data_IF_280027269684
#
_entry.id   IF_280027269684
#
_cell.length_a   1.000
_cell.length_b   1.000
_cell.length_c   1.000
_cell.angle_alpha   90.00
_cell.angle_beta   90.00
_cell.angle_gamma   90.00
#
_symmetry.space_group_name_H-M   'P 1'
#
loop_
_entity.id
_entity.type
_entity.pdbx_description
1 polymer ?
#
# COMPACT_ATOMS: atom_id res chain seq x y z
N UNK A 1 32.25 -27.56 -14.26
CA UNK A 1 31.86 -25.89 -14.31
C UNK A 1 30.75 -25.02 -15.48
N UNK A 2 30.57 -26.47 -16.12
CA UNK A 2 29.54 -25.70 -17.38
C UNK A 2 28.19 -25.55 -16.60
N UNK A 3 27.71 -26.49 -15.82
CA UNK A 3 26.72 -26.61 -15.22
C UNK A 3 26.26 -25.23 -14.45
N UNK A 4 27.52 -24.72 -13.39
CA UNK A 4 27.36 -23.69 -12.47
C UNK A 4 27.40 -22.36 -13.80
N UNK A 5 27.79 -22.23 -14.77
CA UNK A 5 28.00 -21.39 -15.86
C UNK A 5 27.19 -20.74 -15.86
N UNK A 6 26.15 -22.03 -16.64
CA UNK A 6 25.36 -22.04 -16.88
C UNK A 6 23.65 -21.78 -16.15
N UNK A 7 23.59 -21.98 -15.29
CA UNK A 7 22.90 -21.59 -13.99
C UNK A 7 23.15 -19.98 -13.55
N UNK A 8 24.36 -19.87 -13.33
CA UNK A 8 24.45 -18.28 -13.19
C UNK A 8 24.29 -17.55 -14.32
N UNK A 9 24.58 -18.08 -15.25
CA UNK A 9 24.01 -16.82 -16.41
C UNK A 9 22.60 -17.04 -16.61
N UNK A 10 21.88 -18.20 -16.21
CA UNK A 10 20.35 -18.09 -16.19
C UNK A 10 19.67 -17.25 -15.06
N UNK A 11 20.41 -16.99 -13.97
CA UNK A 11 20.17 -16.21 -12.96
C UNK A 11 20.43 -15.22 -13.62
N UNK A 12 21.72 -14.35 -13.67
CA UNK A 12 21.94 -13.13 -14.24
C UNK A 12 20.54 -12.84 -15.34
N UNK A 13 20.02 -13.91 -16.40
CA UNK A 13 19.13 -13.24 -17.27
C UNK A 13 17.34 -13.31 -16.68
N UNK A 14 17.16 -14.38 -15.51
CA UNK A 14 16.25 -14.27 -14.72
C UNK A 14 16.09 -12.85 -14.28
N UNK A 15 17.10 -12.80 -13.33
CA UNK A 15 17.25 -11.29 -13.15
C UNK A 15 16.91 -10.04 -13.79
N UNK A 16 18.19 -9.81 -14.91
CA UNK A 16 17.72 -8.40 -15.88
C UNK A 16 16.37 -8.49 -16.28
N UNK A 17 15.59 -9.80 -16.60
CA UNK A 17 14.11 -9.48 -17.22
C UNK A 17 13.61 -9.02 -16.09
N UNK A 18 13.40 -9.54 -14.24
CA UNK A 18 12.83 -9.41 -13.66
C UNK A 18 12.93 -7.58 -13.42
N UNK A 19 14.12 -6.79 -13.47
CA UNK A 19 14.14 -5.68 -12.90
C UNK A 19 13.72 -4.80 -14.84
N UNK A 20 13.90 -5.64 -15.95
CA UNK A 20 13.25 -4.63 -16.84
C UNK A 20 11.80 -4.30 -16.76
N UNK A 21 11.12 -6.15 -16.32
CA UNK A 21 9.66 -5.86 -16.47
C UNK A 21 8.83 -4.86 -15.19
N UNK A 22 9.85 -5.00 -13.94
CA UNK A 22 9.18 -4.03 -13.40
C UNK A 22 9.83 -2.77 -13.49
N UNK A 23 10.58 -2.89 -14.29
CA UNK A 23 10.76 -0.84 -15.05
C UNK A 23 9.88 -0.37 -15.64
N UNK A 24 9.06 -1.79 -16.65
CA UNK A 24 8.67 -1.18 -17.61
C UNK A 24 6.98 -0.96 -17.23
N UNK A 25 6.45 -2.10 -16.12
CA UNK A 25 5.41 -2.00 -15.17
C UNK A 25 5.56 -0.49 -14.35
N UNK A 26 6.45 -0.16 -14.04
CA UNK A 26 6.21 1.66 -13.13
C UNK A 26 6.52 2.37 -14.16
N UNK A 27 6.46 2.49 -15.27
CA UNK A 27 6.58 3.42 -16.49
C UNK A 27 4.85 3.55 -17.28
N UNK A 28 3.86 2.36 -16.68
CA UNK A 28 2.80 2.00 -17.41
C UNK A 28 2.00 2.99 -16.51
N UNK A 29 1.74 4.10 -17.71
CA UNK A 29 0.49 4.79 -17.35
C UNK A 29 -0.64 4.55 -17.67
N UNK A 30 -1.41 4.06 -16.83
CA UNK A 30 -3.23 3.64 -17.03
C UNK A 30 -3.66 5.05 -17.80
N UNK A 31 -4.43 5.22 -19.18
CA UNK A 31 -5.24 6.37 -19.25
C UNK A 31 -6.38 6.39 -18.40
N UNK A 32 -6.79 7.14 -17.25
CA UNK A 32 -8.50 7.82 -16.86
C UNK A 32 -9.04 8.76 -17.01
N UNK A 33 -10.07 8.79 -16.85
CA UNK A 33 -10.70 10.22 -16.59
C UNK A 33 -11.27 10.98 -15.41
N UNK A 34 -10.34 12.13 -15.14
CA UNK A 34 -10.60 12.61 -14.06
C UNK A 34 -12.34 13.13 -14.13
N UNK A 35 -12.73 13.01 -12.69
CA UNK A 35 -14.13 12.81 -12.60
C UNK A 35 -14.42 13.95 -11.79
N UNK A 36 -15.25 14.74 -11.86
CA UNK A 36 -15.26 16.04 -10.95
C UNK A 36 -15.35 15.48 -9.61
N UNK A 37 -14.45 16.55 -8.78
CA UNK A 37 -14.19 16.23 -7.19
C UNK A 37 -14.23 17.49 -6.04
N UNK A 38 -15.35 17.34 -5.71
CA UNK A 38 -15.57 19.02 -5.14
C UNK A 38 -15.19 18.89 -3.39
N UNK A 39 -15.14 17.88 -2.66
CA UNK A 39 -14.31 17.49 -1.22
C UNK A 39 -12.79 17.16 -1.20
N UNK A 40 -12.23 18.01 -1.07
CA UNK A 40 -10.65 17.67 -0.06
C UNK A 40 -10.83 17.17 0.68
N UNK A 41 -9.75 16.68 1.32
CA UNK A 41 -9.23 16.00 2.74
C UNK A 41 -9.05 17.49 3.06
N UNK A 42 -9.20 17.83 4.99
CA UNK A 42 -8.05 18.48 5.49
C UNK A 42 -6.90 18.38 5.47
N UNK A 43 -6.31 16.98 5.77
CA UNK A 43 -5.15 16.29 5.93
C UNK A 43 -5.01 15.63 4.91
N UNK A 44 -3.56 15.35 4.70
CA UNK A 44 -3.33 14.29 3.37
C UNK A 44 -3.12 13.29 3.94
N UNK A 45 -3.47 11.94 2.56
CA UNK A 45 -3.43 10.83 2.41
C UNK A 45 -1.61 10.49 2.44
N UNK A 46 -1.55 9.70 3.53
CA UNK A 46 -0.21 8.99 3.93
C UNK A 46 -0.14 7.59 3.73
N UNK A 47 0.46 7.08 2.20
CA UNK A 47 0.58 5.48 2.37
C UNK A 47 1.52 5.31 2.68
N UNK A 48 2.09 3.78 3.15
CA UNK A 48 3.04 3.45 4.11
C UNK A 48 3.55 2.26 2.88
N UNK A 49 4.48 2.21 2.96
CA UNK A 49 4.61 1.14 1.98
C UNK A 49 5.30 -0.34 2.65
N UNK A 50 4.31 -1.55 2.40
CA UNK A 50 4.59 -2.77 2.67
C UNK A 50 6.22 -3.25 2.64
N UNK A 51 6.54 -5.12 2.56
CA UNK A 51 7.92 -5.16 2.19
C UNK A 51 8.29 -5.08 0.86
N UNK A 52 9.54 -5.08 0.55
CA UNK A 52 9.76 -4.51 -0.85
C UNK A 52 10.81 -5.75 -0.98
N UNK A 53 11.24 -5.89 -2.43
CA UNK A 53 12.05 -6.81 -2.82
C UNK A 53 12.14 -6.04 -4.23
N UNK A 54 13.51 -6.96 -5.18
CA UNK A 54 13.83 -6.22 -6.25
C UNK A 54 13.28 -7.19 -7.60
N UNK A 55 12.46 -7.19 -7.41
CA UNK A 55 11.32 -8.24 -8.24
C UNK A 55 10.00 -6.46 -8.02
N UNK A 56 10.19 -5.92 -6.56
CA UNK A 56 8.53 -4.94 -6.46
C UNK A 56 8.93 -3.84 -5.49
N UNK A 57 9.93 -2.95 -6.12
CA UNK A 57 10.74 -2.11 -5.14
C UNK A 57 10.36 -0.41 -5.62
N UNK A 58 10.37 -0.22 -7.64
CA UNK A 58 9.83 0.81 -8.13
C UNK A 58 8.87 1.56 -7.70
N UNK A 59 7.56 1.24 -7.62
CA UNK A 59 6.20 2.24 -7.45
C UNK A 59 5.21 0.94 -6.76
N UNK A 60 5.68 0.80 -5.34
CA UNK A 60 4.34 -0.04 -4.73
C UNK A 60 2.81 -0.16 -5.00
N UNK A 61 2.74 1.02 -4.41
CA UNK A 61 1.48 1.15 -5.16
C UNK A 61 0.82 1.79 -6.07
N UNK A 62 1.80 1.75 -7.50
CA UNK A 62 1.06 1.60 -8.41
C UNK A 62 0.61 2.84 -8.66
N UNK A 63 -0.84 3.25 -9.94
CA UNK A 63 -1.76 3.65 -9.69
C UNK A 63 -2.21 4.91 -8.74
N UNK A 64 -2.96 4.31 -7.34
CA UNK A 64 -3.46 4.95 -6.38
C UNK A 64 -2.67 6.20 -5.96
N UNK A 65 -1.81 6.23 -5.89
CA UNK A 65 -1.34 7.85 -5.30
C UNK A 65 -1.37 8.78 -6.65
N UNK A 66 -1.23 8.34 -8.00
CA UNK A 66 -1.08 9.23 -9.02
C UNK A 66 -2.87 9.78 -9.10
N UNK A 67 -3.14 8.73 -8.78
CA UNK A 67 -4.80 8.94 -9.44
C UNK A 67 -5.42 9.62 -8.29
N UNK A 68 -5.25 9.65 -6.96
CA UNK A 68 -5.61 10.57 -6.12
C UNK A 68 -5.00 12.12 -6.31
N UNK A 69 -3.98 12.18 -6.27
CA UNK A 69 -3.12 13.49 -6.95
C UNK A 69 -3.76 14.42 -7.97
N UNK A 70 -4.12 13.18 -9.19
CA UNK A 70 -4.48 14.07 -10.16
C UNK A 70 -6.10 14.68 -9.91
N UNK A 71 -6.99 13.96 -9.08
CA UNK A 71 -8.39 14.04 -8.40
C UNK A 71 -7.97 15.52 -7.10
N UNK A 72 -6.92 15.73 -6.72
CA UNK A 72 -6.45 17.09 -6.10
C UNK A 72 -6.45 17.01 -4.61
N UNK A 73 -6.06 15.54 -4.15
CA UNK A 73 -5.95 15.23 -3.24
C UNK A 73 -4.32 15.21 -2.67
N UNK A 74 -4.14 15.50 -1.68
CA UNK A 74 -2.44 15.88 -0.95
C UNK A 74 -2.28 14.33 -0.45
N UNK A 75 -1.29 13.99 -1.60
CA UNK A 75 -0.87 12.51 -1.23
C UNK A 75 0.80 12.09 -0.86
N UNK A 76 1.08 11.50 0.06
CA UNK A 76 2.74 11.05 0.03
C UNK A 76 2.90 9.64 0.59
N UNK A 77 3.83 9.18 0.65
CA UNK A 77 4.21 7.96 0.72
C UNK A 77 5.23 7.80 0.94
N UNK A 78 5.42 7.34 2.45
CA UNK A 78 6.51 6.56 3.85
C UNK A 78 6.74 5.65 2.84
N UNK A 79 8.43 5.25 2.26
CA UNK A 79 8.83 4.50 2.03
C UNK A 79 9.90 3.69 3.32
N UNK A 80 9.78 2.44 3.57
CA UNK A 80 9.93 2.16 4.62
C UNK A 80 11.12 0.46 4.09
N UNK A 81 12.09 0.42 5.15
CA UNK A 81 12.99 -0.56 4.93
C UNK A 81 12.84 -1.84 4.11
N UNK A 82 13.32 -2.22 3.61
CA UNK A 82 12.88 -3.56 2.83
C UNK A 82 11.98 -5.18 3.11
N UNK A 83 12.70 -5.38 4.13
CA UNK A 83 12.16 -6.72 4.73
C UNK A 83 12.04 -6.67 6.04
N UNK A 84 13.49 -5.85 6.94
CA UNK A 84 13.46 -6.21 8.33
C UNK A 84 12.19 -5.66 9.18
N UNK A 85 11.13 -6.41 9.50
CA UNK A 85 10.05 -6.09 10.36
C UNK A 85 10.66 -4.82 11.49
N UNK A 86 11.44 -5.40 12.46
CA UNK A 86 11.75 -4.53 13.36
C UNK A 86 12.52 -3.15 13.11
N UNK A 87 12.80 -3.04 12.52
CA UNK A 87 13.53 -1.87 11.67
C UNK A 87 12.49 -0.95 10.96
N UNK A 88 11.28 -1.89 10.40
CA UNK A 88 10.26 -0.85 9.92
C UNK A 88 9.57 -0.56 10.73
N UNK A 89 8.93 -0.86 12.01
CA UNK A 89 8.48 -1.06 13.08
C UNK A 89 9.36 0.51 13.60
N UNK A 90 10.25 0.82 13.84
CA UNK A 90 11.08 1.51 14.38
C UNK A 90 11.09 2.95 13.37
N UNK A 91 11.32 2.68 12.36
CA UNK A 91 11.28 3.57 10.93
C UNK A 91 10.12 4.11 11.29
N UNK A 92 8.91 3.80 11.42
CA UNK A 92 7.44 4.07 11.49
C UNK A 92 7.19 4.87 12.79
N UNK A 93 7.67 4.31 13.83
CA UNK A 93 7.73 4.86 15.32
C UNK A 93 8.49 6.18 15.31
N UNK A 94 9.47 6.59 14.48
CA UNK A 94 10.13 7.67 14.57
C UNK A 94 9.67 8.67 13.81
N UNK A 95 8.96 8.39 13.02
CA UNK A 95 8.30 9.18 11.99
C UNK A 95 6.88 9.79 12.68
N UNK A 96 6.30 8.90 13.09
CA UNK A 96 5.91 8.93 14.22
C UNK A 96 5.37 10.04 14.44
N UNK A 97 6.78 9.89 15.99
CA UNK A 97 7.07 10.83 16.66
C UNK A 97 7.85 12.26 16.10
N UNK A 98 8.43 12.21 14.82
CA UNK A 98 8.53 13.43 14.01
C UNK A 98 7.27 14.48 13.69
N UNK A 99 6.47 13.71 13.27
CA UNK A 99 4.95 14.33 12.95
C UNK A 99 4.21 14.94 14.29
N UNK A 100 4.22 14.06 15.01
CA UNK A 100 3.77 14.82 16.52
C UNK A 100 4.27 15.93 17.16
N UNK A 101 5.82 15.67 17.14
CA UNK A 101 6.46 17.17 17.54
C UNK A 101 6.07 18.36 16.58
N UNK A 102 5.87 18.32 14.61
CA UNK A 102 5.55 19.17 13.99
C UNK A 102 4.35 19.49 13.83
N UNK A 103 3.49 18.62 14.86
CA UNK A 103 1.66 18.79 14.97
C UNK A 103 0.81 18.30 13.80
N UNK A 104 1.78 17.42 12.72
CA UNK A 104 1.07 17.62 11.28
C UNK A 104 0.59 16.23 11.58
N UNK A 105 -0.82 16.24 10.73
CA UNK A 105 -1.89 15.34 11.09
C UNK A 105 -2.27 14.93 9.35
N UNK A 106 -2.51 13.47 9.62
CA UNK A 106 -2.15 12.77 8.19
C UNK A 106 -3.69 11.50 8.26
N UNK A 107 -4.06 11.26 7.01
CA UNK A 107 -4.97 9.83 7.13
C UNK A 107 -4.09 8.99 6.95
N UNK A 108 -3.64 7.50 7.22
CA UNK A 108 -2.61 6.57 7.00
C UNK A 108 -3.71 5.06 6.35
N UNK A 109 -2.77 5.10 4.83
CA UNK A 109 -3.48 4.32 4.17
C UNK A 109 -2.35 2.92 3.83
N UNK A 110 -2.72 1.91 4.61
CA UNK A 110 -1.85 0.71 4.64
C UNK A 110 -2.22 -0.63 4.09
N UNK A 111 -1.45 -1.52 3.33
CA UNK A 111 -2.11 -3.02 3.19
C UNK A 111 -2.09 -3.68 4.22
N UNK A 112 -2.98 -5.23 4.37
CA UNK A 112 -3.39 -5.42 5.33
C UNK A 112 -2.59 -6.25 5.81
N UNK A 113 -1.27 -7.08 5.37
CA UNK A 113 -0.26 -7.39 5.85
C UNK A 113 0.66 -5.88 6.73
N UNK A 114 1.04 -5.12 6.59
CA UNK A 114 1.50 -4.27 7.00
C UNK A 114 0.88 -3.33 8.39
N UNK A 115 -1.05 -3.38 8.09
CA UNK A 115 -1.44 -3.05 9.14
C UNK A 115 -1.63 -4.31 10.07
N UNK A 116 -0.86 -5.09 9.83
CA UNK A 116 -0.93 -6.19 10.90
C UNK A 116 0.20 -6.21 11.59
N UNK A 117 1.26 -6.07 10.70
CA UNK A 117 2.34 -5.28 11.29
C UNK A 117 2.78 -4.38 12.39
N UNK A 118 1.71 -3.37 11.76
CA UNK A 118 1.95 -1.75 12.87
C UNK A 118 0.44 -2.06 13.85
N UNK A 119 -0.20 -2.86 14.16
CA UNK A 119 -1.08 -2.98 14.99
C UNK A 119 -1.20 -2.60 16.63
N UNK A 120 0.17 -3.03 17.11
CA UNK A 120 0.21 -3.48 18.22
C UNK A 120 1.09 -1.79 18.65
N UNK A 121 1.57 -0.93 17.55
CA UNK A 121 2.09 0.15 17.82
C UNK A 121 1.16 1.27 17.68
N UNK A 122 -0.08 0.86 16.67
CA UNK A 122 -0.86 1.67 16.67
C UNK A 122 -2.16 1.91 17.66
N UNK A 123 -2.34 0.77 18.04
CA UNK A 123 -3.22 0.21 19.45
C UNK A 123 -2.22 1.28 20.41
N UNK A 124 -1.36 0.73 20.83
CA UNK A 124 -0.60 1.24 22.22
C UNK A 124 -0.73 2.53 22.22
N UNK A 125 -0.18 3.48 21.23
CA UNK A 125 0.59 4.64 21.11
C UNK A 125 -0.95 5.81 20.86
N UNK A 126 -1.87 5.28 20.30
CA UNK A 126 -2.83 6.39 19.79
C UNK A 126 -2.55 8.13 19.47
N UNK A 127 -1.43 7.80 18.21
CA UNK A 127 -0.65 9.01 17.92
C UNK A 127 -1.83 10.13 17.61
N UNK A 128 -1.99 11.55 17.82
CA UNK A 128 -2.81 12.67 17.40
C UNK A 128 -2.37 12.97 16.11
N UNK A 129 -1.34 12.27 15.93
CA UNK A 129 -1.29 12.94 13.93
C UNK A 129 -1.94 11.90 13.10
N UNK A 130 -2.51 10.62 13.67
CA UNK A 130 -3.16 9.65 13.04
C UNK A 130 -4.64 9.66 12.81
N UNK A 131 -5.47 10.78 12.04
CA UNK A 131 -6.68 11.00 11.99
C UNK A 131 -7.61 9.71 11.32
N UNK A 132 -7.24 8.86 10.62
CA UNK A 132 -7.77 7.82 10.37
C UNK A 132 -7.01 6.68 9.84
N UNK A 133 -7.47 5.47 9.51
CA UNK A 133 -6.92 4.45 8.98
C UNK A 133 -7.79 3.74 7.81
N UNK A 134 -7.17 3.43 6.83
CA UNK A 134 -7.87 2.88 5.55
C UNK A 134 -6.85 1.63 5.29
N UNK A 135 -7.53 0.26 5.54
CA UNK A 135 -6.90 -0.92 5.62
C UNK A 135 -7.38 -1.17 3.91
N UNK A 136 -6.03 -1.70 3.18
CA UNK A 136 -6.40 -2.12 1.75
C UNK A 136 -6.10 -3.73 1.39
N UNK A 137 -6.83 -4.68 1.76
CA UNK A 137 -7.07 -6.00 1.44
C UNK A 137 -8.26 -6.90 0.75
N UNK A 138 -7.48 -8.40 0.45
CA UNK A 138 -8.55 -9.02 -0.53
C UNK A 138 -9.59 -9.41 -0.08
N UNK A 139 -10.33 -9.55 -0.41
CA UNK A 139 -12.09 -9.56 -0.69
C UNK A 139 -12.21 -11.15 0.59
N UNK A 140 -12.75 -11.35 1.35
CA UNK A 140 -13.04 -12.54 1.94
C UNK A 140 -11.91 -12.51 3.12
N UNK A 141 -10.57 -12.32 3.02
CA UNK A 141 -9.60 -12.19 4.61
C UNK A 141 -10.26 -11.72 5.54
N UNK A 142 -10.62 -12.94 6.35
CA UNK A 142 -11.25 -12.47 7.78
C UNK A 142 -10.49 -11.86 8.43
N UNK A 143 -10.65 -10.45 8.64
CA UNK A 143 -9.71 -9.80 9.71
C UNK A 143 -10.04 -10.47 11.40
N UNK A 144 -9.05 -11.01 11.85
CA UNK A 144 -9.22 -11.75 13.35
C UNK A 144 -9.86 -10.94 13.92
N UNK A 145 -9.91 -9.83 14.13
CA UNK A 145 -10.14 -8.68 14.87
C UNK A 145 -11.75 -8.48 15.08
N UNK A 146 -12.63 -8.59 13.79
CA UNK A 146 -13.81 -8.19 13.87
C UNK A 146 -14.60 -9.40 14.93
N UNK A 147 -13.94 -10.62 15.51
CA UNK A 147 -13.96 -11.24 16.64
C UNK A 147 -13.90 -10.58 17.97
N UNK A 148 -13.14 -8.98 17.94
CA UNK A 148 -12.72 -8.06 18.86
C UNK A 148 -13.82 -7.54 19.08
N UNK A 149 -14.75 -7.38 20.13
CA UNK A 149 -15.89 -6.36 20.37
C UNK A 149 -15.32 -5.09 21.15
N UNK A 150 -13.69 -5.04 21.06
CA UNK A 150 -12.66 -3.59 21.26
C UNK A 150 -12.77 -2.61 20.63
N UNK A 151 -13.34 -1.86 20.32
CA UNK A 151 -13.28 -0.81 19.22
C UNK A 151 -11.52 -0.32 18.58
N UNK A 152 -11.19 -0.15 18.18
CA UNK A 152 -9.85 -0.03 17.39
C UNK A 152 -10.03 1.92 17.51
N UNK A 153 -9.11 2.28 18.57
CA UNK A 153 -8.74 3.68 19.17
C UNK A 153 -8.64 4.95 18.25
N UNK A 154 -8.56 4.39 16.94
CA UNK A 154 -8.54 5.32 15.84
C UNK A 154 -9.80 4.74 14.91
N UNK A 155 -10.56 5.77 14.10
CA UNK A 155 -11.43 5.02 13.46
C UNK A 155 -10.46 4.24 11.97
N UNK A 156 -10.91 3.52 11.59
CA UNK A 156 -10.61 2.34 11.05
C UNK A 156 -11.59 1.49 9.82
N UNK A 157 -11.22 1.85 8.31
CA UNK A 157 -12.18 1.43 7.38
C UNK A 157 -11.20 0.50 6.92
N UNK A 158 -12.01 -0.78 6.20
CA UNK A 158 -11.47 -1.92 5.41
C UNK A 158 -11.70 -1.60 3.99
N UNK A 159 -10.83 -1.70 3.03
CA UNK A 159 -11.07 -1.64 1.70
C UNK A 159 -10.63 -3.05 0.85
N UNK A 160 -12.08 -4.06 0.76
CA UNK A 160 -12.18 -5.11 0.09
C UNK A 160 -11.58 -5.29 -1.07
N UNK A 161 -10.77 -5.38 -1.96
CA UNK A 161 -10.69 -5.73 -3.32
C UNK A 161 -10.54 -6.66 -3.85
N UNK A 162 -11.56 -7.54 -4.83
CA UNK A 162 -11.82 -8.58 -5.64
C UNK A 162 -10.63 -9.37 -5.83
N UNK A 163 -10.70 -10.22 -5.96
CA UNK A 163 -9.84 -11.17 -6.78
C UNK A 163 -9.27 -11.74 -7.82
N UNK A 164 -9.05 -10.86 -8.64
CA UNK A 164 -8.69 -11.45 -10.45
C UNK A 164 -7.66 -11.71 -10.86
N UNK A 165 -7.56 -12.74 -11.39
CA UNK A 165 -6.27 -13.56 -12.15
C UNK A 165 -5.38 -12.05 -12.56
N UNK A 166 -4.14 -12.05 -12.39
CA UNK A 166 -3.50 -10.97 -13.51
C UNK A 166 -2.81 -11.79 -14.61
N UNK A 167 -2.09 -10.94 -15.38
CA UNK A 167 -1.75 -11.71 -16.73
C UNK A 167 0.01 -12.56 -15.80
N UNK A 168 0.00 -13.84 -17.08
CA UNK A 168 1.06 -14.63 -16.39
C UNK A 168 2.04 -14.43 -15.90
N UNK A 169 2.97 -12.91 -17.02
CA UNK A 169 4.09 -12.88 -16.40
C UNK A 169 4.49 -11.95 -15.20
N UNK A 170 3.13 -11.16 -14.83
CA UNK A 170 3.29 -10.21 -13.60
C UNK A 170 3.09 -11.24 -12.70
N UNK A 171 2.39 -12.50 -12.46
CA UNK A 171 2.00 -13.55 -11.72
C UNK A 171 3.39 -14.17 -11.54
N UNK A 172 4.28 -14.50 -12.21
CA UNK A 172 4.97 -14.82 -12.12
C UNK A 172 6.32 -14.18 -11.43
N UNK A 173 6.83 -12.61 -11.71
CA UNK A 173 7.50 -11.86 -11.19
C UNK A 173 7.22 -11.61 -9.96
N UNK A 174 5.21 -11.62 -9.08
CA UNK A 174 5.20 -11.64 -8.46
C UNK A 174 5.28 -12.85 -7.47
N UNK A 175 5.24 -14.12 -7.84
CA UNK A 175 6.17 -15.38 -7.15
C UNK A 175 7.26 -15.59 -6.87
N UNK A 176 8.31 -14.78 -7.49
CA UNK A 176 9.45 -14.46 -7.28
C UNK A 176 9.85 -13.42 -6.21
N UNK A 177 8.83 -12.43 -6.21
CA UNK A 177 8.35 -11.52 -5.10
C UNK A 177 8.47 -12.03 -4.02
N UNK A 178 7.56 -13.15 -4.16
CA UNK A 178 6.88 -13.58 -2.60
C UNK A 178 8.16 -14.97 -1.51
N UNK A 179 8.60 -15.49 -2.77
CA UNK A 179 10.07 -16.42 -2.57
C UNK A 179 11.33 -15.39 -2.35
N UNK A 180 11.54 -14.48 -2.91
CA UNK A 180 12.78 -13.65 -2.22
C UNK A 180 12.11 -12.92 -0.80
N UNK A 181 10.79 -12.67 -0.17
CA UNK A 181 10.42 -12.25 0.99
C UNK A 181 10.45 -13.11 1.80
N UNK A 182 10.95 -14.48 1.59
CA UNK A 182 10.80 -15.17 2.79
C UNK A 182 9.65 -15.90 3.11
N UNK A 183 8.70 -15.78 1.96
CA UNK A 183 7.05 -15.90 2.53
C UNK A 183 6.37 -15.22 3.63
N UNK A 184 6.77 -13.86 3.72
CA UNK A 184 5.61 -13.34 4.26
C UNK A 184 4.47 -13.28 3.83
N UNK A 185 3.49 -12.76 4.54
CA UNK A 185 2.10 -12.40 4.37
C UNK A 185 2.01 -11.28 3.64
N UNK A 186 1.73 -11.31 2.34
CA UNK A 186 2.04 -10.31 0.79
C UNK A 186 0.87 -9.74 0.57
N UNK A 187 0.69 -8.46 0.57
CA UNK A 187 -0.87 -7.89 -0.34
C UNK A 187 -0.48 -8.84 -1.91
N UNK A 188 -2.03 -8.92 -2.38
CA UNK A 188 -2.24 -9.21 -3.66
C UNK A 188 -1.58 -8.20 -4.58
N UNK A 189 -1.57 -8.36 -5.72
CA UNK A 189 -1.73 -7.87 -7.12
C UNK A 189 -2.90 -6.93 -7.09
N UNK A 190 -3.93 -7.50 -7.14
CA UNK A 190 -5.42 -6.42 -7.07
C UNK A 190 -5.28 -5.82 -6.01
N UNK A 191 -4.86 -5.34 -4.64
CA UNK A 191 -4.69 -4.58 -3.73
C UNK A 191 -3.58 -3.65 -4.18
N UNK A 192 -2.59 -4.25 -4.40
CA UNK A 192 -1.51 -3.23 -5.01
C UNK A 192 -1.66 -2.22 -6.25
N UNK A 193 -2.66 -2.22 -6.77
CA UNK A 193 -3.17 -1.95 -8.10
C UNK A 193 -2.06 -2.15 -8.93
N UNK A 194 -1.64 -3.05 -8.88
CA UNK A 194 -0.56 -3.78 -10.16
C UNK A 194 -1.45 -4.49 -11.31
N UNK A 195 -2.74 -5.24 -10.79
CA UNK A 195 -3.34 -5.98 -12.04
C UNK A 195 -4.39 -4.58 -12.53
N UNK A 196 -3.87 -4.66 -14.06
CA UNK A 196 -4.62 -3.26 -15.00
C UNK A 196 -6.44 -3.54 -14.89
N UNK A 197 -6.77 -4.90 -14.70
CA UNK A 197 -8.05 -5.70 -14.96
C UNK A 197 -8.74 -5.10 -13.70
N UNK A 198 -8.16 -4.18 -12.61
CA UNK A 198 -9.33 -4.16 -11.29
C UNK A 198 -8.60 -2.64 -10.65
N UNK A 199 -7.00 -2.52 -11.14
CA UNK A 199 -6.77 -1.43 -11.08
C UNK A 199 -7.55 -0.02 -10.94
N UNK A 200 -8.13 0.40 -12.11
CA UNK A 200 -9.00 1.75 -11.85
C UNK A 200 -10.41 1.92 -11.27
N UNK A 201 -10.72 0.23 -11.16
CA UNK A 201 -12.06 0.12 -10.04
C UNK A 201 -11.45 0.54 -8.76
N UNK A 202 -10.63 -0.37 -8.45
CA UNK A 202 -9.81 -0.07 -7.12
C UNK A 202 -9.37 1.18 -6.22
N UNK A 203 -8.79 2.16 -8.33
CA UNK A 203 -8.58 3.57 -7.44
C UNK A 203 -9.99 4.09 -7.40
N UNK A 204 -11.26 4.22 -7.95
CA UNK A 204 -12.24 4.76 -7.55
C UNK A 204 -13.02 4.67 -6.27
N UNK A 205 -12.28 3.05 -5.75
CA UNK A 205 -12.87 2.67 -4.47
C UNK A 205 -12.14 4.00 -3.51
N UNK A 206 -11.27 3.84 -3.73
CA UNK A 206 -10.19 5.24 -3.26
C UNK A 206 -10.67 6.39 -3.33
N UNK A 207 -10.81 6.73 -4.24
CA UNK A 207 -11.59 8.14 -4.00
C UNK A 207 -12.76 8.28 -3.41
N UNK A 208 -13.64 7.01 -3.69
CA UNK A 208 -14.74 7.41 -2.70
C UNK A 208 -14.76 7.77 -1.53
N UNK A 209 -13.77 6.96 -0.59
CA UNK A 209 -13.06 6.59 0.40
C UNK A 209 -12.28 8.59 1.00
N UNK A 210 -11.72 8.44 -0.30
CA UNK A 210 -11.35 10.18 0.44
C UNK A 210 -12.18 10.89 0.57
N UNK A 211 -13.48 10.77 -0.39
CA UNK A 211 -14.18 12.04 -0.23
C UNK A 211 -15.33 11.62 0.69
N UNK A 212 -14.98 10.39 1.57
CA UNK A 212 -15.90 9.91 3.05
C UNK A 212 -15.17 10.56 3.92
N UNK A 213 -13.07 10.38 3.46
CA UNK A 213 -12.63 11.40 4.89
C UNK A 213 -12.60 12.64 4.81
N UNK A 214 -13.11 13.25 3.59
CA UNK A 214 -13.43 14.76 3.02
C UNK A 214 -14.40 15.24 4.21
N UNK A 215 -15.55 14.38 4.12
CA UNK A 215 -16.63 15.04 4.97
C UNK A 215 -16.50 14.49 6.25
N UNK A 216 -15.59 13.56 6.75
CA UNK A 216 -15.28 13.78 8.15
C UNK A 216 -15.02 14.82 8.60
N UNK A 217 -13.51 15.37 7.99
CA UNK A 217 -12.91 16.09 8.40
C UNK A 217 -13.98 18.11 8.47
N UNK A 218 -14.61 17.61 7.39
CA UNK A 218 -15.61 18.63 7.19
C UNK A 218 -16.22 18.82 8.62
N UNK A 219 -17.21 17.16 8.84
CA UNK A 219 -17.79 17.38 10.35
C UNK A 219 -17.19 17.80 11.60
N UNK A 220 -15.78 17.30 11.54
CA UNK A 220 -14.84 17.82 12.67
C UNK A 220 -14.85 18.92 12.99
N UNK A 221 -14.85 20.53 12.11
CA UNK A 221 -14.76 21.39 11.91
C UNK A 221 -15.80 22.35 11.98
N UNK A 222 -17.17 21.69 12.26
CA UNK A 222 -18.12 22.58 12.43
C UNK A 222 -18.77 22.56 14.04
#
# INVERSE_FOLDING_TARGET
>A
MDVLVFSLSLLVFILGLAIFANRARARQELPFELQPNCLLTRWPLLFVTGPRSLFYFSKYWNIYTVFLAEHGYEVFTLHLPWKNTEQRQERFRHFLEQQEKSQRRFHLVVDAPTMAEFSDLLASRRSPSVISITELADLGVEDPRVLSLKAYPIPKEVLEFPHRPATPLLELSYSLHRQSAKNKKLPSLNVLGANTKTALENSQRLLTRAQTLAEMDLRDSL
#
